data_IF_847548192565
#
_entry.id   IF_847548192565
#
_cell.length_a   1.000
_cell.length_b   1.000
_cell.length_c   1.000
_cell.angle_alpha   90.00
_cell.angle_beta   90.00
_cell.angle_gamma   90.00
#
_symmetry.space_group_name_H-M   'P 1'
#
loop_
_entity.id
_entity.type
_entity.pdbx_description
1 polymer ?
#
# COMPACT_ATOMS: atom_id res chain seq x y z
N UNK A 1 12.89 22.02 10.67
CA UNK A 1 11.96 20.49 10.15
C UNK A 1 11.04 20.42 9.54
N UNK A 2 10.08 21.62 10.01
CA UNK A 2 8.64 21.40 8.91
C UNK A 2 8.78 21.58 7.61
N UNK A 3 9.53 22.31 7.15
CA UNK A 3 9.63 22.49 5.30
C UNK A 3 10.21 21.14 4.51
N UNK A 4 10.69 20.81 5.23
CA UNK A 4 11.05 19.17 4.88
C UNK A 4 10.34 18.01 4.68
N UNK A 5 9.45 17.87 6.26
CA UNK A 5 8.26 16.80 6.16
C UNK A 5 7.17 17.22 5.22
N UNK A 6 6.86 18.59 5.13
CA UNK A 6 5.58 19.35 4.02
C UNK A 6 6.28 18.67 2.69
N UNK A 7 7.41 18.80 2.04
CA UNK A 7 8.04 18.58 0.64
C UNK A 7 8.15 17.46 0.51
N UNK A 8 8.31 16.26 1.70
CA UNK A 8 7.77 14.33 1.52
C UNK A 8 6.42 14.12 0.94
N UNK A 9 5.59 15.15 1.85
CA UNK A 9 4.18 14.66 2.17
C UNK A 9 3.57 15.29 0.64
N UNK A 10 3.97 16.25 0.01
CA UNK A 10 3.51 16.78 -0.86
C UNK A 10 4.03 15.79 -2.43
N UNK A 11 5.59 15.42 -2.17
CA UNK A 11 6.09 14.72 -3.49
C UNK A 11 5.36 13.15 -2.93
N UNK A 12 5.04 12.65 -1.87
CA UNK A 12 4.31 11.22 -1.54
C UNK A 12 2.15 11.57 -2.36
N UNK A 13 1.58 12.39 -2.23
CA UNK A 13 0.69 12.97 -3.00
C UNK A 13 0.66 12.68 -4.42
N UNK A 14 1.34 13.64 -4.70
CA UNK A 14 1.79 13.07 -6.40
C UNK A 14 2.13 11.91 -6.80
N UNK A 15 2.92 11.07 -5.86
CA UNK A 15 3.36 9.89 -6.40
C UNK A 15 1.99 9.12 -6.23
N UNK A 16 1.22 9.30 -5.33
CA UNK A 16 -0.05 8.50 -5.13
C UNK A 16 -1.05 8.69 -6.40
N UNK A 17 -0.99 10.08 -6.48
CA UNK A 17 -1.89 10.53 -7.18
C UNK A 17 -1.45 9.47 -9.17
N UNK A 18 -0.36 9.41 -9.03
CA UNK A 18 0.33 8.97 -10.39
C UNK A 18 -0.03 7.64 -10.64
N UNK A 19 0.23 6.74 -9.44
CA UNK A 19 -0.23 5.28 -9.42
C UNK A 19 -1.63 5.50 -9.29
N UNK A 20 -2.29 5.72 -8.95
CA UNK A 20 -3.87 5.70 -9.24
C UNK A 20 -4.52 6.10 -10.73
N UNK A 21 -3.80 7.19 -11.13
CA UNK A 21 -4.09 6.89 -12.44
C UNK A 21 -3.56 5.96 -13.48
N UNK A 22 -2.33 5.03 -13.02
CA UNK A 22 -1.86 4.15 -13.80
C UNK A 22 -2.92 2.94 -13.60
N UNK A 23 -3.55 3.03 -12.55
CA UNK A 23 -4.17 1.75 -12.03
C UNK A 23 -5.40 1.89 -12.72
N UNK A 24 -5.84 3.11 -13.33
CA UNK A 24 -7.47 3.40 -13.85
C UNK A 24 -7.04 3.09 -15.34
N UNK A 25 -5.58 3.01 -15.93
CA UNK A 25 -5.44 2.47 -17.19
C UNK A 25 -4.81 1.22 -17.34
N UNK A 26 -4.18 0.38 -16.50
CA UNK A 26 -4.13 -1.15 -16.21
C UNK A 26 -3.78 -1.09 -14.59
N UNK A 27 -5.49 -1.51 -14.57
CA UNK A 27 -6.05 -2.28 -13.01
C UNK A 27 -5.25 -3.31 -12.66
N UNK A 28 -4.35 -4.09 -13.44
CA UNK A 28 -4.10 -5.56 -12.93
C UNK A 28 -2.25 -5.47 -12.74
N UNK A 29 -1.81 -4.08 -12.37
CA UNK A 29 -0.68 -3.83 -12.63
C UNK A 29 0.01 -3.74 -11.11
N UNK A 30 0.50 -5.31 -10.78
CA UNK A 30 0.91 -5.27 -9.01
C UNK A 30 2.17 -4.79 -8.72
N UNK A 31 2.66 -3.96 -9.38
CA UNK A 31 3.75 -3.16 -9.50
C UNK A 31 2.97 -1.54 -8.74
N UNK A 32 2.03 -1.22 -9.48
CA UNK A 32 1.72 0.05 -8.44
C UNK A 32 0.94 -0.21 -8.01
N UNK A 33 0.18 -1.59 -7.77
CA UNK A 33 -0.75 -1.55 -6.60
C UNK A 33 0.43 -1.73 -4.99
N UNK A 34 1.56 -2.33 -5.47
CA UNK A 34 2.84 -2.20 -4.31
C UNK A 34 3.51 -0.98 -4.18
N UNK A 35 3.58 -0.13 -5.18
CA UNK A 35 3.92 1.14 -4.71
C UNK A 35 3.12 2.16 -4.29
N UNK A 36 1.64 2.27 -4.35
CA UNK A 36 0.66 3.01 -4.18
C UNK A 36 0.61 2.53 -2.25
N UNK A 37 0.59 1.12 -2.31
CA UNK A 37 0.70 0.51 -0.90
C UNK A 37 1.57 1.15 0.26
N UNK A 38 3.26 1.15 -0.82
CA UNK A 38 4.54 1.91 0.03
C UNK A 38 4.13 3.16 0.46
N UNK A 39 3.63 4.06 -0.14
CA UNK A 39 3.24 5.20 -0.15
C UNK A 39 2.37 5.57 1.19
N UNK A 40 0.86 4.57 1.41
CA UNK A 40 0.01 4.90 2.48
C UNK A 40 1.03 3.88 3.42
N UNK A 41 1.69 3.01 3.63
CA UNK A 41 2.58 3.01 4.82
C UNK A 41 3.77 3.84 5.46
N UNK A 42 4.36 4.58 4.64
CA UNK A 42 4.91 6.55 4.32
C UNK A 42 4.34 7.08 5.77
N UNK A 43 2.52 6.84 5.02
CA UNK A 43 1.43 7.98 5.38
C UNK A 43 1.02 7.35 6.97
N UNK A 44 1.54 6.10 7.46
CA UNK A 44 1.11 5.55 8.67
C UNK A 44 -0.62 4.80 8.28
N UNK A 45 -0.84 4.51 7.15
CA UNK A 45 -2.01 4.05 6.83
C UNK A 45 -2.39 2.50 6.28
N UNK A 46 -1.67 1.79 7.67
CA UNK A 46 -1.34 0.49 7.16
C UNK A 46 -2.96 -0.29 6.90
N UNK A 47 -4.15 0.05 7.01
CA UNK A 47 -4.54 -0.91 6.79
C UNK A 47 -5.13 -0.80 4.88
N UNK A 48 -4.48 0.57 4.58
CA UNK A 48 -5.27 0.79 3.00
C UNK A 48 -3.63 0.41 2.53
N UNK A 49 -2.82 0.19 3.09
CA UNK A 49 -1.14 -0.23 2.39
C UNK A 49 -1.38 -1.57 2.26
N UNK A 50 -2.01 -2.20 3.05
CA UNK A 50 -2.68 -3.81 3.29
C UNK A 50 -3.23 -4.12 2.46
N UNK A 51 -4.45 -3.52 1.93
CA UNK A 51 -5.14 -4.46 0.97
C UNK A 51 -4.94 -3.69 -0.43
N UNK A 52 -3.58 -2.50 -0.35
CA UNK A 52 -3.42 -2.38 -2.13
C UNK A 52 -2.16 -3.78 -2.11
N UNK A 53 -1.38 -3.81 -1.07
CA UNK A 53 -0.16 -5.17 -1.37
C UNK A 53 -1.09 -6.61 -1.38
N UNK A 54 -2.12 -6.81 -0.93
CA UNK A 54 -2.67 -7.93 -1.26
C UNK A 54 -3.53 -7.88 -2.58
N UNK A 55 -4.01 -7.03 -3.01
CA UNK A 55 -3.96 -6.86 -4.50
C UNK A 55 -3.09 -7.04 -5.65
N UNK A 56 -1.92 -6.57 -4.89
CA UNK A 56 -0.42 -6.95 -5.44
C UNK A 56 -0.04 -8.25 -5.92
N UNK A 57 -0.23 -8.85 -4.80
CA UNK A 57 -0.29 -10.59 -4.25
C UNK A 57 -1.29 -11.25 -5.44
N UNK A 58 -2.41 -10.84 -5.41
CA UNK A 58 -3.86 -11.49 -6.32
C UNK A 58 -3.14 -11.58 -7.87
N UNK A 59 -2.63 -10.42 -8.39
CA UNK A 59 -1.95 -10.08 -9.62
C UNK A 59 -1.02 -11.17 -9.72
N UNK A 60 -0.34 -10.80 -8.65
CA UNK A 60 1.33 -11.56 -8.99
C UNK A 60 1.73 -12.60 -7.45
N UNK A 61 1.08 -13.23 -7.35
CA UNK A 61 1.72 -14.76 -6.31
C UNK A 61 3.43 -14.61 -5.83
N UNK A 62 4.11 -13.85 -6.69
CA UNK A 62 5.69 -14.38 -6.43
C UNK A 62 6.22 -13.04 -6.20
N UNK A 63 5.37 -11.41 -6.05
CA UNK A 63 5.75 -10.50 -5.86
C UNK A 63 6.74 -10.57 -4.29
N UNK A 64 7.84 -10.52 -4.38
CA UNK A 64 9.19 -10.63 -2.95
C UNK A 64 8.57 -9.39 -2.44
N UNK A 65 8.34 -7.89 -2.79
CA UNK A 65 8.25 -6.97 -2.59
C UNK A 65 6.86 -6.95 -1.90
N UNK A 66 5.76 -7.04 -2.39
CA UNK A 66 4.44 -6.87 -2.10
C UNK A 66 4.62 -7.64 -0.30
N UNK A 67 5.12 -9.02 -0.58
CA UNK A 67 4.95 -9.66 0.36
C UNK A 67 5.92 -9.05 1.69
N UNK A 68 6.91 -8.66 1.05
CA UNK A 68 7.31 -8.00 2.33
C UNK A 68 7.25 -6.73 2.95
N UNK A 69 6.31 -6.00 2.52
CA UNK A 69 5.22 -4.88 2.60
C UNK A 69 4.29 -5.15 3.57
N UNK A 70 3.98 -6.04 3.11
CA UNK A 70 2.38 -6.89 3.80
C UNK A 70 2.61 -6.95 4.96
N UNK A 71 4.05 -7.99 5.13
CA UNK A 71 4.40 -8.42 6.34
C UNK A 71 4.73 -7.25 7.04
N UNK A 72 5.66 -6.39 6.76
CA UNK A 72 5.68 -4.87 7.53
C UNK A 72 4.83 -4.14 7.93
N UNK A 73 3.65 -4.28 7.06
CA UNK A 73 1.91 -3.58 7.09
C UNK A 73 1.35 -4.42 8.42
N UNK A 74 1.34 -5.51 8.68
CA UNK A 74 0.85 -6.51 9.74
C UNK A 74 1.49 -6.16 10.85
N UNK A 75 2.81 -6.14 11.32
CA UNK A 75 3.40 -5.47 12.15
C UNK A 75 3.08 -4.58 13.22
N UNK A 76 2.40 -3.76 12.47
CA UNK A 76 2.37 -2.27 12.77
C UNK A 76 0.27 -2.36 13.06
N UNK A 77 -0.04 -3.55 12.81
CA UNK A 77 -1.73 -3.95 13.20
C UNK A 77 -2.43 -3.32 14.72
N UNK A 78 -3.28 -2.59 14.10
CA UNK A 78 -4.03 -2.61 14.91
C UNK A 78 -4.87 -3.28 15.78
N UNK A 79 -4.38 -3.00 17.05
CA UNK A 79 -4.94 -4.20 18.27
C UNK A 79 -6.20 -4.75 18.14
N UNK A 80 -6.93 -5.43 16.99
CA UNK A 80 -8.22 -6.21 16.81
C UNK A 80 -8.04 -6.71 15.46
N UNK A 81 -8.04 -8.20 15.82
CA UNK A 81 -8.29 -8.73 14.04
C UNK A 81 -9.60 -8.20 13.95
N UNK A 82 -9.85 -8.05 12.59
CA UNK A 82 -11.07 -7.93 11.97
C UNK A 82 -12.07 -9.12 11.69
N UNK A 83 -12.92 -9.73 12.60
CA UNK A 83 -13.37 -11.16 12.51
C UNK A 83 -14.12 -11.62 11.52
N UNK A 84 -14.08 -10.20 10.26
CA UNK A 84 -14.65 -10.80 9.00
C UNK A 84 -13.90 -10.93 7.97
N UNK A 85 -12.34 -11.34 8.15
CA UNK A 85 -11.53 -12.06 7.65
C UNK A 85 -11.58 -13.24 7.69
N UNK A 86 -12.13 -13.54 8.63
CA UNK A 86 -11.99 -15.30 8.71
C UNK A 86 -13.59 -15.58 7.92
N UNK A 87 -13.79 -15.73 7.24
CA UNK A 87 -14.94 -16.72 6.25
C UNK A 87 -13.80 -17.95 6.26
N UNK A 88 -15.45 -19.09 6.03
CA UNK A 88 -14.85 -20.61 6.38
C UNK A 88 -14.00 -20.92 4.95
#
# INVERSE_FOLDING_TARGET
>A
MYAFVLHQQGKLDEAAQAYEKALQVDTESAAAHNNLGAIELVRGRYDLARDQFREALRIDPGYAEAKSNLARSEQHLPASPDPRRISP
#
